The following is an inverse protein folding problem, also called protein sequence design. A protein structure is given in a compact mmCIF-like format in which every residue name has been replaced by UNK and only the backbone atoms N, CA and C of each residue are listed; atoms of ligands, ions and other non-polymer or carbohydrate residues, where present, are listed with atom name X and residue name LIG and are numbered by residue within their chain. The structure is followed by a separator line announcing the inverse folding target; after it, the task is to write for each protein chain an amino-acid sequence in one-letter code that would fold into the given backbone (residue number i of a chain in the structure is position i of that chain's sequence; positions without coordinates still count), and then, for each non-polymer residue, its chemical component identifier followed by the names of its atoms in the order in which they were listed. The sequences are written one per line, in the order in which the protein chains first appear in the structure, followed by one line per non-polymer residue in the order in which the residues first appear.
data_IF_389909889607
#
_entry.id   IF_389909889607
#
_cell.length_a   1.000
_cell.length_b   1.000
_cell.length_c   1.000
_cell.angle_alpha   90.00
_cell.angle_beta   90.00
_cell.angle_gamma   90.00
#
_symmetry.space_group_name_H-M   'P 1'
#
loop_
_entity.id
_entity.type
_entity.pdbx_description
1 polymer ?
#
# COMPACT_ATOMS: atom_id res chain seq x y z
N UNK A 1 59.55 5.47 15.83
CA UNK A 1 57.96 5.39 14.81
C UNK A 1 57.85 6.81 14.10
N UNK A 2 58.18 7.10 13.76
CA UNK A 2 57.84 8.94 12.71
C UNK A 2 56.11 9.17 12.78
N UNK A 3 56.44 10.38 13.31
CA UNK A 3 54.96 11.16 13.43
C UNK A 3 53.92 11.04 12.41
N UNK A 4 54.90 10.77 10.81
CA UNK A 4 53.93 11.15 9.39
C UNK A 4 53.65 9.06 9.17
N UNK A 5 54.08 8.21 10.04
CA UNK A 5 54.27 6.60 9.91
C UNK A 5 52.76 6.51 10.44
N UNK A 6 52.44 6.91 11.86
CA UNK A 6 51.54 6.91 12.97
C UNK A 6 50.21 7.88 12.34
N UNK A 7 50.38 8.67 11.94
CA UNK A 7 49.22 9.59 10.97
C UNK A 7 48.67 8.70 9.78
N UNK A 8 49.71 7.93 8.80
CA UNK A 8 49.33 7.53 7.85
C UNK A 8 48.41 5.90 7.96
N UNK A 9 48.73 5.42 9.19
CA UNK A 9 48.42 4.13 10.13
C UNK A 9 46.75 4.26 10.63
N UNK A 10 46.78 5.15 11.06
CA UNK A 10 45.08 6.17 11.97
C UNK A 10 44.58 6.28 10.73
N UNK A 11 44.83 7.11 9.26
CA UNK A 11 43.77 7.96 8.47
C UNK A 11 43.37 5.88 8.08
N UNK A 12 44.67 4.91 7.50
CA UNK A 12 43.67 3.89 7.11
C UNK A 12 43.05 2.93 7.58
N UNK A 13 43.12 2.86 9.17
CA UNK A 13 41.98 2.30 10.19
C UNK A 13 41.33 3.29 10.02
N UNK A 14 40.74 4.39 10.19
CA UNK A 14 39.59 5.25 10.38
C UNK A 14 39.19 4.48 8.77
N UNK A 15 39.94 4.82 7.35
CA UNK A 15 39.30 4.16 6.33
C UNK A 15 38.16 2.76 6.40
N UNK A 16 38.86 2.08 7.54
CA UNK A 16 38.40 0.37 7.26
C UNK A 16 37.06 0.28 8.16
N UNK A 17 37.16 1.62 9.61
CA UNK A 17 36.00 1.79 10.35
C UNK A 17 34.83 1.97 9.24
N UNK A 18 35.18 2.95 8.72
CA UNK A 18 33.86 3.84 7.43
C UNK A 18 33.29 2.46 6.79
N UNK A 19 34.34 1.93 6.13
CA UNK A 19 33.68 1.14 4.79
C UNK A 19 33.43 -0.13 5.93
N UNK A 20 33.51 -0.71 6.86
CA UNK A 20 33.07 -1.64 7.35
C UNK A 20 31.28 -0.79 8.10
N UNK A 21 31.63 0.28 9.26
CA UNK A 21 29.82 0.95 9.26
C UNK A 21 28.97 0.95 7.74
N UNK A 22 29.88 1.43 6.44
CA UNK A 22 28.52 1.17 5.34
C UNK A 22 28.56 0.32 4.72
N UNK A 23 28.95 -1.22 4.72
CA UNK A 23 28.68 -2.32 4.54
C UNK A 23 27.51 -2.79 5.78
N UNK A 24 27.45 -2.40 6.94
CA UNK A 24 26.70 -3.15 8.03
C UNK A 24 25.61 -2.33 7.58
N UNK A 25 25.74 -0.67 7.39
CA UNK A 25 24.48 -0.08 7.09
C UNK A 25 23.77 -0.59 5.86
N UNK A 26 23.91 -1.15 4.89
CA UNK A 26 23.87 -1.37 3.20
C UNK A 26 23.01 -2.45 3.88
N UNK A 27 23.76 -3.43 4.56
CA UNK A 27 23.22 -5.13 4.73
C UNK A 27 21.56 -4.41 5.70
N UNK A 28 21.76 -3.95 6.75
CA UNK A 28 20.50 -4.10 7.49
C UNK A 28 19.27 -2.94 7.27
N UNK A 29 19.72 -1.49 6.59
CA UNK A 29 18.76 -0.72 6.56
C UNK A 29 18.89 -0.33 4.36
N UNK A 30 17.86 -1.28 4.25
CA UNK A 30 18.15 -1.37 2.77
C UNK A 30 17.91 -0.34 2.09
N UNK A 31 16.65 1.22 2.78
CA UNK A 31 16.59 2.27 2.51
C UNK A 31 17.10 3.39 2.71
N UNK A 32 18.37 3.21 3.57
CA UNK A 32 19.16 3.72 3.91
C UNK A 32 20.16 4.95 2.62
N UNK A 33 20.60 5.94 2.83
CA UNK A 33 20.97 6.73 1.69
C UNK A 33 22.55 6.30 1.34
N UNK A 34 22.96 5.13 1.98
CA UNK A 34 24.58 4.88 1.87
C UNK A 34 24.44 3.17 1.56
N UNK A 35 23.00 2.53 1.61
CA UNK A 35 22.67 1.11 0.84
C UNK A 35 22.80 1.23 -0.41
N UNK A 36 23.18 0.06 -0.67
CA UNK A 36 23.33 -0.88 -2.40
C UNK A 36 22.63 -1.12 -3.08
N UNK A 37 21.98 -1.07 -1.90
CA UNK A 37 20.55 -2.44 -2.44
C UNK A 37 19.46 -1.31 -2.22
N UNK A 38 18.50 -0.42 -2.61
CA UNK A 38 17.65 0.29 -1.83
C UNK A 38 16.25 -0.42 -1.78
N UNK A 39 16.18 -1.48 -2.29
CA UNK A 39 14.74 -2.49 -2.24
C UNK A 39 15.07 -3.68 -1.00
N UNK A 40 13.90 -4.24 -0.60
CA UNK A 40 13.61 -5.04 0.06
C UNK A 40 12.96 -6.09 -0.40
N UNK A 41 13.07 -7.20 -0.24
CA UNK A 41 11.81 -8.75 -0.41
C UNK A 41 11.20 -8.60 0.70
N UNK A 42 9.83 -8.61 0.02
CA UNK A 42 8.35 -8.66 0.91
C UNK A 42 8.39 -10.16 1.22
N UNK A 43 8.04 -10.97 1.93
CA UNK A 43 7.07 -12.30 2.10
C UNK A 43 6.17 -12.21 2.06
N UNK A 44 4.93 -12.02 1.73
CA UNK A 44 3.68 -12.54 1.99
C UNK A 44 3.07 -13.36 2.77
N UNK A 45 2.38 -13.68 3.90
CA UNK A 45 1.85 -14.48 4.78
C UNK A 45 0.85 -14.97 4.20
N UNK A 46 0.58 -16.46 3.61
CA UNK A 46 -1.11 -16.76 3.36
C UNK A 46 -1.99 -16.42 4.82
N UNK A 47 -2.42 -15.55 4.59
CA UNK A 47 -3.42 -15.05 5.44
C UNK A 47 -4.98 -15.08 4.79
N UNK A 48 -5.55 -15.62 5.56
CA UNK A 48 -6.97 -16.03 5.44
C UNK A 48 -8.21 -15.05 6.31
N UNK A 49 -8.59 -14.59 6.03
CA UNK A 49 -9.88 -13.46 6.46
C UNK A 49 -11.55 -14.72 6.24
N UNK A 50 -12.18 -14.67 7.01
CA UNK A 50 -13.52 -15.74 7.04
C UNK A 50 -13.15 -16.54 6.40
N UNK A 51 -12.03 -17.29 5.89
CA UNK A 51 -11.70 -18.40 5.35
C UNK A 51 -11.43 -18.36 3.78
N UNK A 52 -11.17 -17.55 3.34
CA UNK A 52 -10.90 -17.07 1.97
C UNK A 52 -9.65 -16.21 2.22
N UNK A 53 -8.82 -16.49 0.93
CA UNK A 53 -7.72 -15.32 0.61
C UNK A 53 -7.56 -14.00 0.30
N UNK A 54 -7.16 -12.77 -0.06
CA UNK A 54 -7.70 -11.83 -0.55
C UNK A 54 -7.67 -11.45 -2.14
N UNK A 55 -7.25 -12.85 -2.49
CA UNK A 55 -7.15 -13.04 -4.23
C UNK A 55 -8.81 -13.67 -4.45
N UNK A 56 -9.35 -14.04 -3.42
CA UNK A 56 -10.45 -14.80 -3.41
C UNK A 56 -11.34 -13.70 -3.02
N UNK A 57 -11.15 -12.99 -2.06
CA UNK A 57 -12.24 -12.01 -1.70
C UNK A 57 -12.28 -10.60 -2.94
N UNK A 58 -11.34 -10.40 -3.37
CA UNK A 58 -11.12 -9.28 -4.33
C UNK A 58 -11.87 -9.77 -6.13
N UNK A 59 -11.65 -11.26 -6.40
CA UNK A 59 -12.15 -11.62 -7.45
C UNK A 59 -13.99 -11.90 -7.34
N UNK A 60 -13.89 -12.19 -5.97
CA UNK A 60 -15.61 -12.27 -6.05
C UNK A 60 -16.02 -11.12 -6.08
N UNK A 61 -15.65 -9.74 -5.27
CA UNK A 61 -16.56 -8.40 -5.91
C UNK A 61 -16.29 -8.05 -7.35
N UNK A 62 -15.42 -8.78 -7.86
CA UNK A 62 -15.08 -8.39 -9.17
C UNK A 62 -16.47 -9.09 -10.38
N UNK A 63 -16.83 -10.21 -9.70
CA UNK A 63 -17.56 -10.95 -10.30
C UNK A 63 -19.42 -9.70 -10.11
N UNK A 64 -19.14 -9.07 -8.92
CA UNK A 64 -20.31 -9.28 -8.39
C UNK A 64 -20.27 -7.47 -9.45
N UNK A 65 -18.92 -6.64 -9.47
CA UNK A 65 -19.08 -5.23 -9.95
C UNK A 65 -19.27 -5.74 -11.21
N UNK A 66 -19.07 -6.34 -12.06
CA UNK A 66 -18.77 -6.72 -13.58
C UNK A 66 -20.50 -7.16 -13.73
N UNK A 67 -21.81 -7.69 -13.06
CA UNK A 67 -22.82 -8.26 -12.64
C UNK A 67 -24.03 -6.90 -12.74
N UNK A 68 -23.15 -5.88 -11.58
CA UNK A 68 -24.07 -4.52 -11.54
C UNK A 68 -23.71 -3.48 -12.57
N UNK A 69 -22.51 -3.54 -13.74
CA UNK A 69 -22.38 -2.93 -14.64
C UNK A 69 -23.61 -3.35 -15.55
N UNK A 70 -23.19 -4.61 -15.85
CA UNK A 70 -24.55 -5.37 -17.22
C UNK A 70 -25.57 -4.54 -17.03
N UNK A 71 -26.31 -4.79 -15.66
CA UNK A 71 -27.11 -4.36 -15.19
C UNK A 71 -27.87 -2.69 -14.85
N UNK A 72 -26.65 -1.92 -15.23
CA UNK A 72 -27.20 -0.81 -14.91
C UNK A 72 -26.68 -0.24 -16.43
N UNK A 73 -25.93 -0.94 -17.20
CA UNK A 73 -26.15 -0.94 -18.17
C UNK A 73 -27.60 -1.00 -19.69
N UNK A 74 -28.09 -2.21 -19.13
CA UNK A 74 -29.21 -2.36 -19.66
C UNK A 74 -30.13 -2.00 -19.32
N UNK A 75 -30.39 -1.27 -18.46
CA UNK A 75 -31.49 -0.66 -17.92
C UNK A 75 -31.41 0.77 -17.73
N UNK A 76 -30.05 1.48 -18.50
CA UNK A 76 -29.70 2.74 -18.93
C UNK A 76 -29.67 3.78 -18.05
N UNK A 77 -29.61 3.08 -16.65
CA UNK A 77 -29.52 4.30 -15.17
C UNK A 77 -27.81 4.64 -14.85
N UNK A 78 -28.04 6.16 -14.35
CA UNK A 78 -26.32 5.98 -14.26
C UNK A 78 -26.63 6.22 -12.64
N UNK A 79 -25.68 4.89 -12.14
CA UNK A 79 -24.96 5.22 -10.31
C UNK A 79 -23.92 5.48 -10.51
N UNK A 80 -23.49 6.51 -9.83
CA UNK A 80 -22.18 7.02 -9.38
C UNK A 80 -21.37 6.19 -8.76
N UNK A 81 -21.91 5.57 -7.71
CA UNK A 81 -20.82 4.57 -7.27
C UNK A 81 -20.45 3.46 -8.04
N UNK A 82 -21.45 2.61 -8.80
CA UNK A 82 -20.67 2.06 -10.01
C UNK A 82 -19.84 2.48 -10.67
N UNK A 83 -20.08 3.76 -11.24
CA UNK A 83 -18.98 3.70 -12.12
C UNK A 83 -18.24 4.73 -12.11
N UNK A 84 -18.08 5.39 -10.54
CA UNK A 84 -16.60 5.10 -9.89
C UNK A 84 -15.90 4.32 -9.71
N UNK A 85 -16.55 3.10 -9.30
CA UNK A 85 -15.50 1.91 -8.71
C UNK A 85 -14.42 1.36 -9.89
N UNK A 86 -14.77 1.28 -11.07
CA UNK A 86 -13.67 1.22 -11.85
C UNK A 86 -12.37 1.71 -11.83
N UNK A 87 -12.38 3.18 -10.96
CA UNK A 87 -11.03 3.42 -10.58
C UNK A 87 -10.70 3.75 -9.08
N UNK A 88 -11.88 3.01 -8.63
CA UNK A 88 -11.13 2.58 -7.25
C UNK A 88 -10.77 1.87 -6.86
N UNK A 89 -11.59 0.47 -7.81
CA UNK A 89 -11.20 -1.07 -7.37
C UNK A 89 -9.56 -1.32 -8.04
N UNK A 90 -8.48 -1.01 -8.86
CA UNK A 90 -7.44 -1.23 -9.53
C UNK A 90 -6.41 -1.07 -7.86
N UNK A 91 -6.47 -0.20 -7.05
CA UNK A 91 -5.70 0.37 -5.92
C UNK A 91 -5.81 -1.02 -4.57
N UNK A 92 -6.77 -1.95 -5.06
CA UNK A 92 -6.93 -3.31 -4.36
C UNK A 92 -6.33 -4.87 -5.38
N UNK A 93 -6.15 -4.52 -6.95
CA UNK A 93 -5.92 -5.64 -7.23
C UNK A 93 -3.95 -5.41 -7.74
N UNK A 94 -3.35 -4.99 -6.60
CA UNK A 94 -2.17 -4.61 -6.53
C UNK A 94 -0.95 -5.86 -7.00
N UNK A 95 -0.45 -6.20 -7.34
CA UNK A 95 -0.17 -7.43 -7.53
C UNK A 95 1.16 -7.84 -6.59
N UNK A 96 1.56 -7.31 -5.38
CA UNK A 96 1.77 -7.43 -4.15
C UNK A 96 1.07 -6.90 -3.14
N UNK A 97 -0.31 -6.98 -3.28
CA UNK A 97 -1.35 -7.93 -2.37
C UNK A 97 -2.12 -9.33 -3.05
N UNK A 98 -1.87 -9.91 -3.81
CA UNK A 98 -2.23 -10.87 -4.36
C UNK A 98 -0.83 -11.89 -5.06
N UNK A 99 -1.39 -12.91 -4.40
CA UNK A 99 -0.76 -14.15 -4.06
C UNK A 99 0.32 -14.56 -3.04
N UNK A 100 1.23 -15.81 -2.98
CA UNK A 100 2.15 -16.33 -2.19
C UNK A 100 3.98 -15.52 -2.61
N UNK A 101 3.59 -15.12 -3.32
CA UNK A 101 5.15 -15.27 -3.94
C UNK A 101 5.75 -14.22 -3.65
N UNK A 102 7.13 -13.97 -2.98
CA UNK A 102 7.94 -12.91 -2.50
C UNK A 102 7.66 -11.80 -3.83
N UNK A 103 7.75 -10.45 -2.89
CA UNK A 103 7.82 -9.62 -3.81
C UNK A 103 9.34 -8.61 -3.72
N UNK A 104 9.77 -7.95 -4.45
CA UNK A 104 10.93 -6.89 -4.54
C UNK A 104 9.67 -5.29 -3.63
N UNK A 105 10.02 -4.51 -3.26
CA UNK A 105 9.08 -3.35 -2.65
C UNK A 105 10.76 -2.73 -2.64
N UNK A 106 10.68 -1.42 -3.68
CA UNK A 106 11.54 -0.05 -3.46
C UNK A 106 10.86 1.47 -3.89
N UNK A 107 11.45 1.91 -3.19
CA UNK A 107 10.65 3.22 -3.35
C UNK A 107 9.93 3.80 -4.16
N UNK A 108 10.04 3.38 -5.46
CA UNK A 108 9.25 4.16 -6.26
C UNK A 108 7.82 2.99 -6.54
N UNK A 109 8.43 1.60 -5.76
CA UNK A 109 6.88 0.79 -5.32
C UNK A 109 5.94 1.33 -4.84
N UNK A 110 6.44 1.70 -3.24
CA UNK A 110 6.25 2.12 -2.46
C UNK A 110 4.96 4.30 -2.84
N UNK A 111 6.06 4.82 -3.95
CA UNK A 111 5.53 5.94 -4.68
C UNK A 111 4.51 5.47 -5.39
N UNK A 112 4.58 4.73 -6.20
CA UNK A 112 3.05 3.91 -7.09
C UNK A 112 2.11 3.61 -6.20
N UNK A 113 2.19 2.69 -5.16
CA UNK A 113 1.22 2.54 -4.15
C UNK A 113 0.71 3.69 -3.63
N UNK A 114 1.29 5.00 -3.27
CA UNK A 114 0.97 6.07 -2.27
C UNK A 114 -0.26 6.57 -3.58
N UNK A 115 0.18 6.87 -4.60
CA UNK A 115 -0.51 7.87 -5.56
C UNK A 115 -1.37 6.98 -5.57
N UNK A 116 -1.34 5.45 -6.83
CA UNK A 116 -2.88 4.93 -6.98
C UNK A 116 -3.61 4.92 -5.55
N UNK A 117 -3.43 4.99 -4.18
CA UNK A 117 -4.31 5.33 -2.46
C UNK A 117 -4.80 6.51 -2.69
N UNK A 118 -3.83 7.47 -3.37
CA UNK A 118 -4.85 8.95 -3.65
C UNK A 118 -5.40 9.10 -4.49
N UNK A 119 -5.45 8.43 -5.71
CA UNK A 119 -6.50 8.60 -7.00
C UNK A 119 -7.59 8.28 -6.95
N UNK A 120 -7.45 6.95 -5.85
CA UNK A 120 -8.44 5.97 -5.30
C UNK A 120 -9.72 6.86 -4.25
N UNK A 121 -8.79 7.58 -3.24
CA UNK A 121 -8.84 8.54 -2.50
C UNK A 121 -10.39 9.54 -3.30
N UNK A 122 -9.30 10.50 -4.12
CA UNK A 122 -9.92 11.76 -4.86
C UNK A 122 -10.86 10.89 -5.17
N UNK A 123 -10.74 10.04 -6.26
CA UNK A 123 -12.15 9.47 -7.02
C UNK A 123 -13.77 9.33 -5.85
N UNK A 124 -13.35 8.78 -4.15
CA UNK A 124 -14.03 8.79 -3.39
C UNK A 124 -14.92 9.70 -2.91
N UNK A 125 -13.92 11.11 -2.93
CA UNK A 125 -14.29 13.09 -2.66
C UNK A 125 -15.37 13.46 -3.85
N UNK A 126 -14.92 12.87 -4.93
CA UNK A 126 -15.86 13.05 -6.10
C UNK A 126 -17.28 12.36 -5.53
N UNK A 127 -17.09 11.39 -5.29
CA UNK A 127 -18.38 11.04 -5.01
C UNK A 127 -19.17 11.06 -3.99
N UNK A 128 -18.91 11.89 -3.01
CA UNK A 128 -19.44 13.12 -2.56
C UNK A 128 -20.01 14.26 -2.95
N UNK A 129 -20.11 14.72 -3.80
CA UNK A 129 -20.34 15.41 -4.63
C UNK A 129 -21.49 15.33 -5.76
N UNK A 130 -21.17 14.05 -6.28
CA UNK A 130 -21.43 13.41 -7.28
C UNK A 130 -23.34 12.52 -6.71
N UNK A 131 -22.79 11.99 -5.77
CA UNK A 131 -23.58 10.83 -5.46
C UNK A 131 -25.14 11.37 -4.18
N UNK A 132 -26.11 11.07 -4.90
CA UNK A 132 -27.54 11.33 -3.70
C UNK A 132 -27.81 10.46 -2.76
N UNK A 133 -26.70 10.45 -1.65
CA UNK A 133 -26.33 9.38 -0.84
C UNK A 133 -27.79 9.42 0.22
N UNK A 134 -28.03 8.92 0.83
CA UNK A 134 -28.56 9.08 2.46
C UNK A 134 -27.75 9.13 3.39
N UNK A 135 -27.88 10.30 4.93
CA UNK A 135 -27.59 10.49 5.55
C UNK A 135 -26.36 8.84 6.28
N UNK A 136 -26.80 8.37 6.10
CA UNK A 136 -26.14 7.03 6.58
C UNK A 136 -25.20 6.72 5.61
N UNK A 137 -25.45 6.04 3.95
CA UNK A 137 -24.24 6.31 2.99
C UNK A 137 -23.71 7.31 3.12
N UNK A 138 -23.62 8.17 3.20
CA UNK A 138 -22.21 9.76 3.76
C UNK A 138 -21.68 9.36 4.61
N UNK A 139 -22.15 8.70 5.86
CA UNK A 139 -21.26 8.33 6.94
C UNK A 139 -20.05 7.40 6.26
N UNK A 140 -20.64 6.06 5.84
CA UNK A 140 -20.38 4.88 5.88
C UNK A 140 -18.79 5.70 4.15
N UNK A 141 -19.03 6.27 3.26
CA UNK A 141 -18.24 7.23 2.27
C UNK A 141 -17.02 8.22 3.00
N UNK A 142 -17.41 8.85 4.14
CA UNK A 142 -16.61 9.34 4.87
C UNK A 142 -15.53 8.46 5.28
N UNK A 143 -16.18 7.12 6.21
CA UNK A 143 -15.09 6.40 6.86
C UNK A 143 -14.51 5.76 5.56
N UNK A 144 -15.36 5.33 4.75
CA UNK A 144 -13.97 4.79 3.93
C UNK A 144 -12.88 5.82 3.40
N UNK A 145 -13.14 7.26 3.30
CA UNK A 145 -12.13 8.09 2.72
C UNK A 145 -11.08 8.12 3.93
N UNK A 146 -11.69 8.12 5.21
CA UNK A 146 -10.43 8.29 6.25
C UNK A 146 -9.79 6.65 6.14
N UNK A 147 -9.97 5.54 5.91
CA UNK A 147 -9.28 4.16 5.70
C UNK A 147 -8.54 4.30 4.73
N UNK A 148 -8.89 4.83 3.39
CA UNK A 148 -7.96 5.54 2.11
C UNK A 148 -6.91 6.44 2.72
N UNK A 149 -7.49 6.98 3.94
CA UNK A 149 -5.91 8.24 4.40
C UNK A 149 -5.06 7.32 5.37
N UNK A 150 -5.49 6.51 6.54
CA UNK A 150 -4.90 6.09 7.03
C UNK A 150 -3.75 5.15 6.18
N UNK A 151 -4.02 4.86 4.95
CA UNK A 151 -3.72 4.04 3.91
C UNK A 151 -2.23 4.49 3.57
N UNK A 152 -2.66 6.16 2.68
CA UNK A 152 -1.76 6.97 2.35
C UNK A 152 -0.44 7.16 4.04
N UNK A 153 -1.10 7.18 4.66
CA UNK A 153 0.03 7.86 6.48
C UNK A 153 0.63 6.69 6.53
N UNK A 154 0.61 5.48 6.56
CA UNK A 154 1.19 4.09 6.80
C UNK A 154 2.03 3.66 5.73
N UNK A 155 1.68 3.69 4.44
CA UNK A 155 2.59 3.95 3.06
C UNK A 155 3.62 5.36 2.89
N UNK A 156 3.37 6.22 3.02
CA UNK A 156 4.19 7.48 3.34
C UNK A 156 5.37 7.48 4.66
N UNK A 157 5.08 7.09 5.16
CA UNK A 157 5.66 6.25 7.00
C UNK A 157 7.30 6.07 6.86
N UNK A 158 6.59 5.09 5.62
CA UNK A 158 7.90 3.59 5.15
C UNK A 158 8.62 4.63 3.94
N UNK A 159 7.78 5.09 3.17
CA UNK A 159 8.35 5.80 1.89
C UNK A 159 9.54 7.03 2.64
N UNK A 160 9.13 7.76 3.32
CA UNK A 160 10.18 8.61 3.83
C UNK A 160 11.07 8.52 5.09
N UNK A 161 10.48 7.58 5.41
CA UNK A 161 11.87 6.37 6.17
C UNK A 161 13.31 6.42 5.47
N UNK A 162 14.29 6.73 6.48
CA UNK A 162 15.86 6.21 5.78
C UNK A 162 16.77 5.10 6.54
N UNK A 163 15.85 4.73 7.91
CA UNK A 163 16.78 4.01 9.04
C UNK A 163 15.83 2.72 8.89
N UNK A 164 14.98 2.32 8.53
CA UNK A 164 14.45 1.33 8.82
C UNK A 164 15.11 -0.40 8.63
N UNK A 165 14.98 -0.98 9.63
CA UNK A 165 15.64 -2.41 9.53
C UNK A 165 14.79 -2.90 8.81
N UNK A 166 15.28 -4.45 8.00
CA UNK A 166 14.72 -5.10 7.04
C UNK A 166 13.33 -5.91 8.03
N UNK A 167 13.36 -6.20 9.40
CA UNK A 167 12.27 -6.67 9.83
C UNK A 167 10.95 -5.34 10.55
N UNK A 168 11.88 -4.44 11.02
CA UNK A 168 10.82 -3.59 10.49
C UNK A 168 9.99 -3.31 9.43
N UNK A 169 10.47 -3.10 8.55
CA UNK A 169 10.08 -3.01 6.71
C UNK A 169 9.11 -4.42 6.62
N UNK A 170 9.22 -5.67 6.81
CA UNK A 170 8.72 -6.77 6.79
C UNK A 170 6.90 -6.45 7.50
N UNK A 171 7.51 -5.97 8.77
CA UNK A 171 6.55 -5.85 9.42
C UNK A 171 4.98 -4.40 9.17
N UNK A 172 6.22 -3.60 8.46
CA UNK A 172 5.17 -2.56 8.36
C UNK A 172 4.38 -2.48 7.16
N UNK A 173 5.13 -3.32 6.17
CA UNK A 173 4.37 -3.64 5.01
C UNK A 173 3.56 -4.87 5.32
N UNK A 174 3.29 -5.59 6.19
CA UNK A 174 2.64 -6.44 6.73
C UNK A 174 1.07 -5.76 7.34
N UNK A 175 1.84 -4.62 7.90
CA UNK A 175 0.49 -3.83 8.61
C UNK A 175 0.13 -3.48 7.66
N UNK A 176 0.73 -2.88 6.21
CA UNK A 176 -0.29 -2.25 5.43
C UNK A 176 -0.92 -3.02 4.56
N UNK A 177 -0.34 -4.05 4.11
CA UNK A 177 -1.51 -5.41 3.75
C UNK A 177 -2.26 -5.97 4.46
N UNK A 178 -2.64 -5.68 5.64
CA UNK A 178 -3.91 -5.70 6.50
C UNK A 178 -4.58 -4.59 6.68
N UNK A 179 -4.46 -3.41 6.96
CA UNK A 179 -4.85 -2.17 5.83
C UNK A 179 -5.26 -1.82 5.00
N UNK A 180 -4.92 -2.55 4.01
CA UNK A 180 -5.42 -2.87 2.31
C UNK A 180 -6.92 -3.42 2.43
N UNK A 181 -6.44 -4.88 3.20
CA UNK A 181 -7.31 -5.79 3.50
C UNK A 181 -9.30 -5.00 3.98
N UNK A 182 -8.40 -4.24 4.91
CA UNK A 182 -9.78 -3.35 5.83
C UNK A 182 -10.37 -2.62 5.04
N UNK A 183 -9.58 -1.70 4.23
CA UNK A 183 -9.71 -0.74 3.40
C UNK A 183 -10.71 -1.55 2.44
N UNK A 184 -10.52 -2.19 1.82
CA UNK A 184 -11.19 -3.35 0.95
C UNK A 184 -12.80 -3.71 1.25
N UNK A 185 -12.53 -4.41 2.51
CA UNK A 185 -14.01 -5.22 2.88
C UNK A 185 -14.52 -3.67 3.92
N UNK A 186 -14.32 -2.48 3.76
CA UNK A 186 -15.12 -1.11 4.15
C UNK A 186 -15.53 -0.53 2.79
N UNK A 187 -14.72 -0.61 1.84
CA UNK A 187 -15.25 -0.18 0.57
C UNK A 187 -16.63 -0.89 0.16
N UNK A 188 -16.02 -2.74 0.04
CA UNK A 188 -17.22 -3.30 -0.51
C UNK A 188 -18.21 -3.22 0.13
N UNK A 189 -18.24 -4.15 1.21
CA UNK A 189 -19.45 -4.12 2.03
C UNK A 189 -20.41 -3.13 3.00
N UNK A 190 -19.51 -2.17 3.38
CA UNK A 190 -19.89 -1.07 4.16
C UNK A 190 -20.13 -0.03 2.94
N UNK A 191 -20.12 0.13 2.00
CA UNK A 191 -20.49 1.76 1.24
C UNK A 191 -20.80 1.05 0.03
N UNK A 192 -20.11 0.01 -0.50
CA UNK A 192 -20.76 0.10 -2.31
C UNK A 192 -21.85 -0.84 -2.09
N UNK A 193 -22.12 -1.60 -1.17
CA UNK A 193 -23.31 -2.51 -0.83
C UNK A 193 -24.55 -2.07 -0.73
N UNK A 194 -24.05 -1.04 0.15
CA UNK A 194 -25.23 0.21 0.88
C UNK A 194 -25.76 1.16 -0.47
N UNK A 195 -24.95 1.57 -1.02
CA UNK A 195 -25.20 2.59 -1.87
C UNK A 195 -26.14 2.51 -3.10
N UNK A 196 -26.57 0.43 -3.30
CA UNK A 196 -26.47 0.49 -4.65
C UNK A 196 -28.04 -0.54 -3.84
N UNK A 197 -28.49 -0.18 -2.50
CA UNK A 197 -29.92 -0.44 -2.57
C UNK A 197 -30.81 0.39 -2.39
#
# INVERSE_FOLDING_TARGET
MSRTRKRKTWMVSLAIVIVIAVAYMSWNYPFSLVSMQRSFTYHPSLGTHNGETYEEEVNAFKDTYENDIKKFEESGEFHPTVNRTQFILPVFEQHWLIGTDSKTIDRDALYRMLHDVQQARNTLLQLVTEGDYSKEERVYLVDCIHHFLRLEESIKIIGDGTYFSRHELQRMIRNIHGDFWSTFTHYTTVFYDVSLK
#
